data_IF_481270374844
#
_entry.id   IF_481270374844
#
_cell.length_a   1.000
_cell.length_b   1.000
_cell.length_c   1.000
_cell.angle_alpha   90.00
_cell.angle_beta   90.00
_cell.angle_gamma   90.00
#
_symmetry.space_group_name_H-M   'P 1'
#
loop_
_entity.id
_entity.type
_entity.pdbx_description
1 polymer ?
#
# COMPACT_ATOMS: atom_id res chain seq x y z
N UNK A 1 16.81 -42.57 30.06
CA UNK A 1 16.48 -40.97 30.10
C UNK A 1 17.78 -40.07 30.23
N UNK A 2 17.82 -39.66 29.05
CA UNK A 2 19.33 -38.88 28.12
C UNK A 2 18.42 -37.41 28.85
N UNK A 3 18.85 -37.02 30.12
CA UNK A 3 19.52 -35.35 30.43
C UNK A 3 19.65 -34.39 29.46
N UNK A 4 19.08 -34.10 28.40
CA UNK A 4 19.66 -32.96 27.63
C UNK A 4 19.78 -31.72 28.46
N UNK A 5 21.04 -31.34 28.17
CA UNK A 5 21.48 -30.06 29.00
C UNK A 5 20.52 -28.72 29.18
N UNK A 6 20.00 -28.35 30.03
CA UNK A 6 18.88 -27.03 30.13
C UNK A 6 19.63 -25.40 29.39
N UNK A 7 21.45 -25.63 29.22
CA UNK A 7 22.22 -25.32 28.86
C UNK A 7 21.73 -24.89 26.93
N UNK A 8 22.30 -26.07 26.46
CA UNK A 8 22.38 -27.11 24.97
C UNK A 8 20.86 -26.06 24.56
N UNK A 9 19.48 -26.71 25.34
CA UNK A 9 18.00 -26.18 24.87
C UNK A 9 17.94 -24.67 24.67
N UNK A 10 18.53 -23.62 25.91
CA UNK A 10 18.32 -22.75 26.25
C UNK A 10 19.17 -21.93 24.86
N UNK A 11 20.16 -22.10 24.50
CA UNK A 11 21.04 -21.93 23.29
C UNK A 11 20.47 -22.27 21.87
N UNK A 12 19.82 -23.34 21.87
CA UNK A 12 18.89 -24.09 20.41
C UNK A 12 18.06 -22.82 20.27
N UNK A 13 17.41 -22.46 21.73
CA UNK A 13 16.15 -21.51 21.39
C UNK A 13 16.38 -20.16 20.82
N UNK A 14 17.79 -19.58 21.89
CA UNK A 14 17.90 -18.26 21.73
C UNK A 14 18.29 -17.89 20.04
N UNK A 15 19.13 -19.02 19.10
CA UNK A 15 19.88 -19.06 18.37
C UNK A 15 17.94 -19.14 17.14
N UNK A 16 17.03 -20.34 17.32
CA UNK A 16 16.07 -20.62 16.60
C UNK A 16 15.34 -18.71 16.67
N UNK A 17 15.27 -18.29 17.57
CA UNK A 17 14.52 -16.77 17.94
C UNK A 17 15.45 -15.65 17.01
N UNK A 18 16.81 -15.32 16.99
CA UNK A 18 17.74 -15.11 16.25
C UNK A 18 17.38 -14.91 14.78
N UNK A 19 17.25 -15.99 14.33
CA UNK A 19 17.04 -16.86 12.83
C UNK A 19 15.39 -16.51 12.18
N UNK A 20 15.02 -16.67 13.32
CA UNK A 20 13.48 -16.24 12.72
C UNK A 20 13.24 -14.80 12.98
N UNK A 21 13.42 -13.95 13.69
CA UNK A 21 13.47 -12.73 14.26
C UNK A 21 14.29 -11.90 11.98
N UNK A 22 15.71 -12.36 12.08
CA UNK A 22 16.29 -11.98 11.13
C UNK A 22 15.23 -12.27 9.40
N UNK A 23 14.26 -13.43 9.47
CA UNK A 23 13.61 -13.73 8.43
C UNK A 23 12.66 -12.71 8.29
N UNK A 24 11.87 -12.54 9.32
CA UNK A 24 10.56 -11.32 9.75
C UNK A 24 11.42 -10.46 8.77
N UNK A 25 12.21 -9.76 9.38
CA UNK A 25 12.78 -8.36 9.00
C UNK A 25 13.15 -8.68 7.87
N UNK A 26 14.11 -10.00 7.28
CA UNK A 26 13.89 -10.12 6.09
C UNK A 26 12.79 -10.05 4.79
N UNK A 27 11.52 -10.55 5.74
CA UNK A 27 10.38 -10.23 4.92
C UNK A 27 9.89 -9.18 5.16
N UNK A 28 9.09 -8.38 6.23
CA UNK A 28 9.56 -7.01 6.00
C UNK A 28 9.90 -5.30 4.68
N UNK A 29 11.44 -5.88 4.72
CA UNK A 29 12.11 -5.42 3.58
C UNK A 29 12.23 -5.43 2.55
N UNK A 30 11.55 -7.04 1.95
CA UNK A 30 11.70 -7.66 0.75
C UNK A 30 10.11 -7.01 0.50
N UNK A 31 8.88 -6.86 1.41
CA UNK A 31 7.82 -6.14 1.11
C UNK A 31 7.80 -4.60 0.66
N UNK A 32 8.20 -4.06 1.63
CA UNK A 32 8.71 -2.83 1.49
C UNK A 32 9.27 -2.23 0.09
N UNK A 33 10.31 -3.04 -0.35
CA UNK A 33 10.89 -3.02 -1.86
C UNK A 33 9.96 -2.95 -3.14
N UNK A 34 9.53 -3.92 -2.48
CA UNK A 34 8.65 -4.60 -3.57
C UNK A 34 7.14 -3.24 -4.07
N UNK A 35 7.12 -3.29 -2.56
CA UNK A 35 6.05 -1.68 -2.69
C UNK A 35 6.63 -0.37 -3.49
N UNK A 36 7.80 0.29 -2.88
CA UNK A 36 8.41 1.23 -3.26
C UNK A 36 8.37 1.13 -4.70
N UNK A 37 8.98 0.01 -5.32
CA UNK A 37 8.92 -0.50 -6.85
C UNK A 37 7.67 -0.24 -7.46
N UNK A 38 6.40 -0.68 -7.20
CA UNK A 38 5.36 -0.53 -7.38
C UNK A 38 4.90 0.96 -7.73
N UNK A 39 4.98 1.54 -6.47
CA UNK A 39 4.75 3.23 -6.59
C UNK A 39 4.92 3.96 -7.36
N UNK A 40 6.77 3.54 -7.72
CA UNK A 40 7.38 4.18 -8.61
C UNK A 40 7.02 4.34 -9.98
N UNK A 41 6.97 3.27 -10.58
CA UNK A 41 6.22 2.29 -11.60
C UNK A 41 4.82 3.43 -11.93
N UNK A 42 4.34 3.49 -10.61
CA UNK A 42 2.65 4.09 -10.92
C UNK A 42 2.65 5.72 -11.48
N UNK A 43 3.67 6.10 -10.99
CA UNK A 43 3.62 7.51 -10.53
C UNK A 43 4.39 7.78 -12.27
N UNK A 44 5.70 6.79 -12.34
CA UNK A 44 6.13 7.38 -13.65
C UNK A 44 5.49 7.33 -15.01
N UNK A 45 4.28 6.19 -14.89
CA UNK A 45 3.40 5.85 -15.92
C UNK A 45 2.32 6.93 -15.98
N UNK A 46 1.96 7.63 -14.62
CA UNK A 46 0.59 8.73 -14.86
C UNK A 46 1.06 9.80 -14.98
N UNK A 47 2.47 10.28 -14.96
CA UNK A 47 2.85 11.65 -15.26
C UNK A 47 2.98 11.51 -16.95
N UNK A 48 2.67 10.40 -17.56
CA UNK A 48 3.50 9.97 -19.11
C UNK A 48 2.14 10.22 -19.81
N UNK A 49 0.63 10.36 -18.76
CA UNK A 49 -0.61 9.86 -19.45
C UNK A 49 -1.15 11.09 -19.36
N UNK A 50 -0.89 12.08 -18.70
CA UNK A 50 -2.60 13.00 -18.16
C UNK A 50 -1.96 14.33 -19.08
N UNK A 51 -2.92 14.56 -20.29
CA UNK A 51 -2.52 16.00 -20.36
C UNK A 51 -3.06 17.16 -19.68
N UNK A 52 -2.34 18.04 -18.50
CA UNK A 52 -2.15 18.89 -17.90
C UNK A 52 -3.37 20.23 -18.81
N UNK A 53 -4.59 20.59 -18.11
CA UNK A 53 -4.71 21.79 -18.35
C UNK A 53 -3.35 22.64 -17.97
N UNK A 54 -2.90 23.48 -18.91
CA UNK A 54 -1.72 24.88 -18.38
C UNK A 54 -2.41 26.17 -17.28
N UNK A 55 -1.99 26.02 -16.13
CA UNK A 55 -2.33 27.09 -15.33
C UNK A 55 -2.94 26.67 -14.77
N UNK A 56 -3.39 25.56 -14.07
CA UNK A 56 -4.27 24.96 -13.13
C UNK A 56 -4.13 25.63 -11.37
N UNK A 57 -2.87 25.91 -11.37
CA UNK A 57 -2.62 26.56 -10.10
C UNK A 57 -3.23 27.73 -10.22
N UNK A 58 -3.76 28.88 -10.98
CA UNK A 58 -3.84 30.08 -10.98
C UNK A 58 -5.17 30.32 -11.40
N UNK A 59 -5.77 29.38 -12.20
CA UNK A 59 -7.25 29.30 -11.84
C UNK A 59 -7.86 28.85 -10.66
N UNK A 60 -7.11 27.82 -9.75
CA UNK A 60 -7.31 27.38 -8.29
C UNK A 60 -7.39 28.73 -7.34
N UNK A 61 -6.10 29.11 -7.49
CA UNK A 61 -6.19 30.23 -6.85
C UNK A 61 -6.99 31.20 -6.83
N UNK A 62 -7.65 31.87 -8.12
CA UNK A 62 -8.57 32.56 -8.68
C UNK A 62 -10.16 32.55 -8.11
N UNK A 63 -10.09 31.15 -8.02
CA UNK A 63 -11.53 30.36 -7.70
C UNK A 63 -11.73 30.46 -6.32
N UNK A 64 -10.59 29.94 -5.51
CA UNK A 64 -10.63 29.89 -4.31
C UNK A 64 -10.88 31.20 -3.33
N UNK A 65 -10.24 32.37 -3.97
CA UNK A 65 -10.17 33.77 -3.38
C UNK A 65 -11.42 34.13 -3.25
N UNK A 66 -12.21 33.83 -5.13
CA UNK A 66 -13.01 34.32 -5.47
C UNK A 66 -14.76 33.79 -4.04
N UNK A 67 -14.41 32.58 -3.77
CA UNK A 67 -15.83 32.03 -3.14
C UNK A 67 -15.12 32.71 -1.70
N UNK A 68 -13.95 32.90 -1.56
CA UNK A 68 -13.94 33.11 0.48
C UNK A 68 -14.12 34.23 0.36
N UNK A 69 -13.95 35.24 -0.50
CA UNK A 69 -13.95 37.08 -0.49
C UNK A 69 -15.47 37.03 -0.82
N UNK A 70 -16.77 36.31 -1.26
CA UNK A 70 -18.01 36.26 -1.11
C UNK A 70 -18.87 34.98 -1.23
N UNK A 71 -18.92 34.34 0.13
CA UNK A 71 -19.08 33.22 0.41
C UNK A 71 -20.80 33.28 0.59
N UNK A 72 -21.48 33.92 0.40
CA UNK A 72 -23.50 33.75 0.25
C UNK A 72 -23.84 34.01 -1.19
N UNK A 73 -22.64 34.52 -2.18
CA UNK A 73 -23.40 35.30 -2.95
C UNK A 73 -22.84 33.56 -4.24
N UNK A 74 -23.73 33.61 -5.62
CA UNK A 74 -23.94 32.17 -5.98
C UNK A 74 -22.85 32.21 -7.12
N UNK A 75 -22.15 31.11 -7.38
CA UNK A 75 -21.32 30.13 -7.99
C UNK A 75 -21.67 31.31 -9.54
N UNK A 76 -22.45 31.44 -9.65
CA UNK A 76 -22.60 32.01 -11.20
C UNK A 76 -22.07 33.57 -11.34
N UNK A 77 -22.21 34.33 -10.30
CA UNK A 77 -22.07 35.81 -9.97
C UNK A 77 -20.57 35.65 -9.10
N UNK A 78 -19.73 34.85 -8.87
CA UNK A 78 -18.49 35.10 -8.15
C UNK A 78 -17.84 33.87 -8.82
N UNK A 79 -18.18 32.84 -8.99
CA UNK A 79 -17.23 32.23 -9.27
C UNK A 79 -16.92 31.73 -10.61
N UNK A 80 -17.99 31.60 -11.63
CA UNK A 80 -17.88 31.76 -13.21
C UNK A 80 -16.96 33.08 -13.54
N UNK A 81 -17.18 33.94 -13.31
CA UNK A 81 -16.44 35.38 -13.34
C UNK A 81 -14.95 35.44 -13.13
N UNK A 82 -14.59 35.07 -11.84
CA UNK A 82 -13.40 34.90 -11.65
C UNK A 82 -12.51 33.55 -12.36
N UNK A 83 -13.02 33.08 -13.31
CA UNK A 83 -12.23 31.80 -13.89
C UNK A 83 -11.78 32.67 -15.33
N UNK A 84 -10.84 32.37 -15.85
CA UNK A 84 -10.91 32.51 -17.30
C UNK A 84 -11.43 31.40 -18.09
N UNK A 85 -12.33 31.96 -18.94
CA UNK A 85 -13.11 31.41 -19.75
C UNK A 85 -14.45 30.51 -19.25
N UNK A 86 -14.56 31.13 -18.02
CA UNK A 86 -15.78 30.86 -17.24
C UNK A 86 -15.81 29.39 -16.64
N UNK A 87 -17.29 29.10 -17.16
CA UNK A 87 -18.24 27.35 -17.05
C UNK A 87 -17.48 26.76 -18.05
N UNK A 88 -17.10 27.05 -19.16
CA UNK A 88 -16.64 26.64 -20.05
C UNK A 88 -15.11 25.36 -19.56
N UNK A 89 -14.34 26.54 -18.83
CA UNK A 89 -13.21 25.89 -18.31
C UNK A 89 -13.21 25.53 -16.83
N UNK A 90 -14.26 25.15 -16.10
CA UNK A 90 -14.61 24.65 -15.31
C UNK A 90 -15.15 23.39 -15.46
N UNK A 91 -15.96 23.01 -16.52
CA UNK A 91 -16.33 22.11 -16.97
C UNK A 91 -15.25 20.97 -17.72
N UNK A 92 -14.25 21.74 -18.48
CA UNK A 92 -12.39 21.26 -18.61
C UNK A 92 -12.19 20.56 -17.95
N UNK A 93 -11.61 21.33 -16.53
CA UNK A 93 -11.88 21.22 -15.54
C UNK A 93 -11.88 19.53 -14.82
N UNK A 94 -12.92 19.81 -14.73
CA UNK A 94 -14.36 18.80 -14.28
C UNK A 94 -14.06 17.19 -15.01
N UNK A 95 -14.27 18.07 -16.33
CA UNK A 95 -13.50 16.72 -16.97
C UNK A 95 -12.57 16.21 -16.82
N UNK A 96 -10.97 16.43 -16.60
CA UNK A 96 -9.83 16.22 -16.99
C UNK A 96 -9.79 15.41 -15.57
N UNK A 97 -10.29 16.07 -14.75
CA UNK A 97 -10.19 15.78 -13.27
C UNK A 97 -10.96 14.33 -12.63
N UNK A 98 -12.02 13.79 -13.22
CA UNK A 98 -13.11 12.91 -13.41
C UNK A 98 -12.31 11.89 -14.07
N UNK A 99 -11.84 12.21 -15.57
CA UNK A 99 -10.97 11.19 -16.34
C UNK A 99 -9.80 11.09 -15.50
N UNK A 100 -8.74 11.69 -14.92
CA UNK A 100 -7.53 11.65 -14.13
C UNK A 100 -8.33 10.75 -12.84
N UNK A 101 -8.89 10.80 -11.92
CA UNK A 101 -9.51 9.79 -10.97
C UNK A 101 -9.59 8.44 -11.20
N UNK A 102 -10.39 8.37 -12.56
CA UNK A 102 -10.63 7.09 -13.75
C UNK A 102 -9.11 6.61 -13.51
N UNK A 103 -8.15 6.96 -14.29
CA UNK A 103 -6.94 6.34 -14.86
C UNK A 103 -6.23 6.22 -13.25
N UNK A 104 -6.08 6.79 -12.86
CA UNK A 104 -5.71 6.24 -11.37
C UNK A 104 -6.06 5.32 -10.67
N UNK A 105 -7.85 5.53 -10.88
CA UNK A 105 -8.05 4.22 -10.12
C UNK A 105 -7.85 2.92 -10.81
N UNK A 106 -8.03 2.98 -11.63
CA UNK A 106 -7.87 1.71 -13.11
C UNK A 106 -6.31 1.39 -13.02
N UNK A 107 -5.66 2.19 -12.87
CA UNK A 107 -3.99 2.13 -12.87
C UNK A 107 -3.48 1.33 -11.08
N UNK A 108 -4.27 2.12 -10.07
CA UNK A 108 -4.18 1.30 -8.85
C UNK A 108 -4.52 -0.03 -8.62
N UNK A 109 -5.79 -0.20 -9.64
CA UNK A 109 -6.36 -1.76 -9.27
C UNK A 109 -5.03 -2.45 -10.99
N UNK A 110 -4.62 -1.72 -11.70
CA UNK A 110 -4.19 -3.00 -12.41
C UNK A 110 -2.53 -3.15 -12.28
N UNK A 111 -2.01 -2.54 -11.39
CA UNK A 111 -0.78 -2.46 -10.59
C UNK A 111 -0.62 -3.20 -9.45
N UNK A 112 -1.95 -3.50 -8.89
CA UNK A 112 -2.42 -4.30 -7.33
C UNK A 112 -2.45 -5.70 -8.21
N UNK A 113 -3.05 -5.74 -9.52
CA UNK A 113 -2.77 -7.19 -9.77
C UNK A 113 -1.12 -7.78 -10.70
N UNK A 114 -0.38 -6.55 -10.78
CA UNK A 114 0.66 -7.03 -11.13
C UNK A 114 1.97 -6.42 -11.03
N UNK A 115 1.79 -6.10 -9.67
CA UNK A 115 3.32 -5.57 -8.63
C UNK A 115 3.79 -6.72 -8.00
N UNK A 116 3.56 -7.87 -7.96
CA UNK A 116 4.11 -8.99 -7.75
C UNK A 116 4.05 -10.27 -8.89
N UNK A 117 5.73 -9.39 -9.49
CA UNK A 117 6.41 -10.65 -10.24
C UNK A 117 6.41 -11.76 -10.06
N UNK A 118 6.53 -12.66 -11.22
CA UNK A 118 6.97 -14.27 -10.70
C UNK A 118 8.89 -14.34 -9.96
N UNK A 119 9.02 -13.75 -10.23
CA UNK A 119 10.53 -13.61 -9.43
C UNK A 119 10.07 -13.33 -7.83
N UNK A 120 9.85 -12.29 -7.53
CA UNK A 120 9.29 -11.98 -6.14
C UNK A 120 8.72 -13.05 -5.20
N UNK A 121 7.56 -13.59 -6.48
CA UNK A 121 6.58 -15.04 -5.90
C UNK A 121 7.39 -15.79 -5.53
N UNK A 122 7.98 -17.00 -6.38
CA UNK A 122 9.40 -17.33 -5.93
C UNK A 122 10.17 -17.82 -4.86
N UNK A 123 10.53 -16.22 -4.58
CA UNK A 123 11.44 -16.07 -3.16
C UNK A 123 9.84 -15.84 -2.11
N UNK A 124 9.15 -15.06 -2.03
CA UNK A 124 7.97 -15.06 -0.90
C UNK A 124 7.45 -15.97 -0.62
N UNK A 125 7.13 -17.13 -1.25
CA UNK A 125 6.06 -18.42 -1.14
C UNK A 125 6.74 -19.28 -0.04
N UNK A 126 8.10 -19.60 -0.64
CA UNK A 126 9.06 -20.35 0.62
C UNK A 126 9.11 -19.45 2.16
N UNK A 127 9.73 -18.38 1.77
CA UNK A 127 9.79 -17.54 3.31
C UNK A 127 8.32 -17.42 3.89
N UNK A 128 7.44 -17.67 3.42
CA UNK A 128 5.82 -16.90 3.85
C UNK A 128 5.74 -18.47 4.64
N UNK A 129 5.44 -19.73 4.01
CA UNK A 129 5.68 -21.27 4.26
C UNK A 129 6.45 -20.81 5.69
N UNK A 130 8.03 -20.87 5.28
CA UNK A 130 8.63 -21.38 6.71
C UNK A 130 8.37 -20.69 8.07
N UNK A 131 7.74 -19.05 7.81
CA UNK A 131 6.80 -18.62 9.04
C UNK A 131 5.69 -19.02 9.50
N UNK A 132 5.42 -19.66 10.86
CA UNK A 132 4.40 -19.54 11.51
C UNK A 132 3.72 -18.48 12.09
N UNK A 133 2.40 -17.94 11.18
CA UNK A 133 1.81 -16.65 11.55
C UNK A 133 1.11 -16.76 12.49
N UNK A 134 0.65 -16.18 13.50
CA UNK A 134 0.22 -16.25 14.53
C UNK A 134 -1.05 -14.71 14.73
N UNK A 135 -2.27 -14.80 15.39
CA UNK A 135 -3.08 -13.67 15.33
C UNK A 135 -3.87 -13.92 16.50
N UNK A 136 -4.04 -12.65 17.09
CA UNK A 136 -4.73 -13.04 18.75
C UNK A 136 -5.67 -12.01 18.28
N UNK A 137 -6.14 -11.10 17.26
CA UNK A 137 -7.01 -10.01 16.93
C UNK A 137 -8.00 -10.85 15.82
N UNK A 138 -9.12 -10.73 16.02
CA UNK A 138 -9.96 -11.33 15.09
C UNK A 138 -10.37 -10.27 13.89
N UNK A 139 -10.14 -8.87 13.89
CA UNK A 139 -9.96 -8.26 13.06
C UNK A 139 -8.90 -8.25 11.83
N UNK A 140 -7.42 -9.14 12.10
CA UNK A 140 -6.82 -9.31 11.12
C UNK A 140 -6.82 -10.59 10.97
N UNK A 141 -8.12 -11.44 10.66
CA UNK A 141 -7.97 -13.05 10.37
C UNK A 141 -8.35 -13.00 9.03
N UNK A 142 -8.90 -11.89 7.92
CA UNK A 142 -9.02 -11.68 6.52
C UNK A 142 -7.89 -11.51 6.21
N UNK A 143 -6.54 -10.72 6.57
CA UNK A 143 -5.31 -11.01 6.09
C UNK A 143 -4.55 -12.25 6.46
N UNK A 144 -4.71 -13.29 7.86
CA UNK A 144 -4.27 -14.26 7.83
C UNK A 144 -5.00 -15.26 6.66
N UNK A 145 -6.27 -15.44 6.30
CA UNK A 145 -6.56 -16.26 5.14
C UNK A 145 -6.26 -16.19 3.97
N UNK A 146 -5.80 -14.73 3.67
CA UNK A 146 -4.99 -13.91 2.42
C UNK A 146 -3.70 -14.67 2.51
N UNK A 147 -3.21 -14.68 3.73
CA UNK A 147 -1.32 -15.09 3.59
C UNK A 147 -1.44 -16.44 3.41
N UNK A 148 -2.65 -17.42 3.85
CA UNK A 148 -2.76 -18.91 3.15
C UNK A 148 -2.68 -18.90 1.95
N UNK A 149 -3.53 -17.77 1.41
CA UNK A 149 -4.09 -18.18 -0.09
C UNK A 149 -3.05 -17.87 -0.84
N UNK A 150 -1.72 -16.86 -0.31
CA UNK A 150 -0.93 -16.37 -1.09
C UNK A 150 0.24 -17.01 -1.53
N UNK A 151 0.49 -18.46 -0.48
CA UNK A 151 1.27 -19.55 -0.12
C UNK A 151 1.11 -20.21 -1.48
N UNK A 152 -0.13 -20.51 -1.63
CA UNK A 152 -1.04 -21.87 -2.42
C UNK A 152 -1.09 -21.14 -3.75
N UNK A 153 -1.48 -20.04 -4.12
CA UNK A 153 -2.19 -19.60 -5.54
C UNK A 153 -1.88 -18.27 -5.76
N UNK A 154 -2.13 -17.75 -6.64
CA UNK A 154 -2.40 -16.17 -7.25
C UNK A 154 -3.80 -15.64 -7.30
N UNK A 155 -3.79 -14.88 -6.35
CA UNK A 155 -4.79 -14.06 -5.87
C UNK A 155 -4.74 -12.87 -6.76
N UNK A 156 -5.81 -12.31 -6.38
CA UNK A 156 -5.49 -10.49 -7.16
C UNK A 156 -5.42 -9.49 -6.21
N UNK A 157 -4.52 -8.46 -5.79
CA UNK A 157 -4.38 -7.80 -5.33
C UNK A 157 -3.22 -8.45 -4.15
N UNK A 158 -2.21 -8.90 -4.41
CA UNK A 158 -1.19 -9.40 -3.52
C UNK A 158 -0.23 -8.55 -2.85
N UNK A 159 -0.13 -7.59 -3.74
CA UNK A 159 0.65 -6.81 -2.79
C UNK A 159 -0.06 -5.48 -2.07
N UNK A 160 -1.55 -5.87 -1.55
CA UNK A 160 -2.32 -5.22 -0.58
C UNK A 160 -2.12 -6.06 0.45
N UNK A 161 -2.21 -7.51 0.12
CA UNK A 161 -1.78 -8.15 1.16
C UNK A 161 -0.48 -8.84 1.87
N UNK A 162 0.32 -8.15 1.09
CA UNK A 162 1.90 -7.99 1.85
C UNK A 162 1.71 -6.62 2.22
N UNK A 163 1.56 -6.09 1.74
CA UNK A 163 1.95 -4.74 2.69
C UNK A 163 0.39 -4.57 4.08
N UNK A 164 -0.37 -5.03 4.00
CA UNK A 164 -1.33 -5.25 5.21
C UNK A 164 -0.99 -6.54 6.43
N UNK A 165 0.15 -7.17 5.92
CA UNK A 165 1.01 -8.10 6.73
C UNK A 165 1.98 -7.77 7.33
N UNK A 166 2.71 -6.51 6.20
CA UNK A 166 4.14 -5.60 7.18
C UNK A 166 3.30 -4.60 7.73
N UNK A 167 2.41 -4.25 7.81
CA UNK A 167 1.70 -3.23 8.73
C UNK A 167 1.13 -4.28 10.30
N UNK A 168 0.59 -4.85 10.06
CA UNK A 168 0.40 -5.97 11.13
C UNK A 168 1.10 -6.15 12.00
N UNK A 169 2.36 -7.03 11.18
CA UNK A 169 3.78 -7.16 11.93
C UNK A 169 4.17 -6.10 12.63
N UNK A 170 4.25 -4.88 12.05
CA UNK A 170 4.78 -3.81 12.95
C UNK A 170 4.22 -3.32 14.01
N UNK A 171 2.44 -3.75 13.63
CA UNK A 171 1.50 -3.35 14.82
C UNK A 171 1.80 -4.04 16.07
N UNK A 172 2.69 -5.71 15.79
CA UNK A 172 2.34 -6.96 16.47
C UNK A 172 1.09 -7.29 16.72
N UNK A 173 0.13 -7.23 15.46
CA UNK A 173 -1.27 -7.69 15.85
C UNK A 173 -1.31 -9.29 14.96
N UNK A 174 -0.01 -9.40 14.18
CA UNK A 174 0.39 -10.37 13.78
C UNK A 174 1.89 -10.77 14.36
N UNK A 175 2.08 -12.19 14.92
CA UNK A 175 3.46 -12.47 15.48
C UNK A 175 3.92 -13.42 14.56
N UNK A 176 4.96 -13.97 14.79
CA UNK A 176 5.68 -15.48 14.11
C UNK A 176 6.01 -15.89 15.56
N UNK A 177 5.67 -17.58 15.43
CA UNK A 177 5.66 -18.31 16.68
C UNK A 177 7.17 -18.50 16.37
N UNK A 178 7.95 -18.46 17.49
CA UNK A 178 9.37 -18.54 17.82
C UNK A 178 10.10 -17.12 17.51
N UNK A 179 9.46 -16.19 17.16
CA UNK A 179 10.63 -15.06 16.84
C UNK A 179 10.31 -14.50 18.32
N UNK A 180 11.05 -13.62 19.06
CA UNK A 180 11.45 -12.72 20.20
C UNK A 180 9.37 -11.94 20.22
N UNK A 181 9.01 -12.50 21.58
CA UNK A 181 7.98 -11.47 21.37
C UNK A 181 8.26 -9.84 21.48
N UNK A 182 8.20 -9.68 20.72
CA UNK A 182 8.37 -8.29 19.87
C UNK A 182 8.46 -7.03 21.26
N UNK A 183 9.67 -6.35 21.68
CA UNK A 183 9.63 -5.36 23.01
C UNK A 183 9.11 -4.31 22.37
#
# INVERSE_FOLDING_TARGET
>A
MSRVPWAATALCWTRQAELVDGLVELLIGLIHRINARAERRGEKELIGQLAAVPGKRGIFTKMVNAALSNPDETVRQVVFPAVPGGEKTLRALAKELMATERVVAERIRYQLRGSYSHYYRRMLAPLLAALEFKCHNTAYRPVMDAIELLARERIPYELCVLIALKDALRRSEIYVEGAWPLA
#
